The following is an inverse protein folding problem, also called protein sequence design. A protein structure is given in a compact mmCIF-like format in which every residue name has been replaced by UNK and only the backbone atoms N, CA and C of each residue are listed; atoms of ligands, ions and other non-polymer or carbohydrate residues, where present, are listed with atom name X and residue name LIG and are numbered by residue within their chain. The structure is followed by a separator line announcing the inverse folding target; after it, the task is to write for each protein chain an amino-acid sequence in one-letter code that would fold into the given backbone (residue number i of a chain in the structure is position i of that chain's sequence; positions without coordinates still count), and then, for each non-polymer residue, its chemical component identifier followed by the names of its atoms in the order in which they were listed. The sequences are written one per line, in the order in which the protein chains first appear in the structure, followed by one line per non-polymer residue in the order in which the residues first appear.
data_IF_273135652624
#
_entry.id   IF_273135652624
#
_cell.length_a   1.000
_cell.length_b   1.000
_cell.length_c   1.000
_cell.angle_alpha   90.00
_cell.angle_beta   90.00
_cell.angle_gamma   90.00
#
_symmetry.space_group_name_H-M   'P 1'
#
loop_
_entity.id
_entity.type
_entity.pdbx_description
1 polymer ?
#
# COMPACT_ATOMS: atom_id res chain seq x y z
N UNK A 1 4.70 8.03 19.73
CA UNK A 1 5.05 9.27 19.55
C UNK A 1 4.19 10.03 18.46
N UNK A 2 3.99 9.20 17.12
CA UNK A 2 3.54 9.70 15.90
C UNK A 2 1.89 9.84 16.25
N UNK A 3 1.40 9.23 17.15
CA UNK A 3 0.28 9.57 17.71
C UNK A 3 -0.04 11.19 18.42
N UNK A 4 0.91 11.26 19.57
CA UNK A 4 0.56 12.19 20.33
C UNK A 4 1.07 13.24 19.73
N UNK A 5 2.19 13.97 19.31
CA UNK A 5 2.64 14.80 18.02
C UNK A 5 1.22 15.00 17.13
N UNK A 6 0.82 14.29 16.45
CA UNK A 6 -0.21 14.51 15.78
C UNK A 6 -1.73 15.51 16.79
N UNK A 7 -1.82 14.77 17.45
CA UNK A 7 -2.95 15.03 18.50
C UNK A 7 -2.84 16.31 18.46
N UNK A 8 -1.64 16.76 18.89
CA UNK A 8 -1.08 18.28 19.36
C UNK A 8 -1.74 19.27 18.05
N UNK A 9 -1.37 19.02 17.08
CA UNK A 9 -1.80 19.63 15.96
C UNK A 9 -3.29 19.28 15.31
N UNK A 10 -4.10 18.75 16.26
CA UNK A 10 -5.59 18.26 15.27
C UNK A 10 -5.64 17.11 14.16
N UNK A 11 -4.49 16.20 13.99
CA UNK A 11 -4.05 14.96 13.16
C UNK A 11 -4.52 14.36 13.98
N UNK A 12 -5.74 13.58 13.36
CA UNK A 12 -6.03 11.61 13.94
C UNK A 12 -5.15 10.87 13.17
N UNK A 13 -4.96 9.85 13.81
CA UNK A 13 -4.11 8.88 13.58
C UNK A 13 -4.54 7.59 13.45
N UNK A 14 -4.76 6.99 12.48
CA UNK A 14 -5.67 5.84 12.67
C UNK A 14 -4.21 4.56 11.67
N UNK A 15 -4.41 3.68 13.02
CA UNK A 15 -3.74 2.28 12.67
C UNK A 15 -4.30 1.44 11.84
N UNK A 16 -3.38 0.92 10.74
CA UNK A 16 -4.46 -0.61 10.13
C UNK A 16 -3.18 -1.20 9.90
N UNK A 17 -3.45 -2.83 9.59
CA UNK A 17 -2.60 -3.93 9.53
C UNK A 17 -2.36 -4.01 7.78
N UNK A 18 -0.31 -4.33 7.63
CA UNK A 18 0.16 -4.31 6.82
C UNK A 18 0.43 -5.37 5.49
N UNK A 19 -0.57 -6.42 5.86
CA UNK A 19 -0.58 -7.71 5.15
C UNK A 19 -0.70 -7.16 3.86
N UNK A 20 0.15 -7.99 2.66
CA UNK A 20 0.81 -7.96 1.57
C UNK A 20 0.95 -6.42 0.54
N UNK A 21 0.98 -5.11 1.52
CA UNK A 21 1.06 -3.79 1.06
C UNK A 21 2.96 -3.68 0.22
N UNK A 22 3.56 -4.42 0.27
CA UNK A 22 5.16 -5.07 -0.11
C UNK A 22 5.10 -5.78 -1.47
N UNK A 23 4.04 -6.54 -1.19
CA UNK A 23 4.03 -7.59 -2.46
C UNK A 23 2.69 -7.21 -3.54
N UNK A 24 1.62 -6.44 -3.49
CA UNK A 24 0.50 -6.26 -4.38
C UNK A 24 1.22 -5.15 -4.97
N UNK A 25 0.33 -5.12 -6.16
CA UNK A 25 0.66 -3.93 -7.04
C UNK A 25 -0.41 -3.38 -6.91
N UNK A 26 -0.49 -1.96 -6.26
CA UNK A 26 -1.74 -0.96 -6.11
C UNK A 26 -2.30 0.00 -7.41
N UNK A 27 -1.18 0.09 -8.48
CA UNK A 27 -1.12 0.71 -9.59
C UNK A 27 -2.07 -0.24 -10.52
N UNK A 28 -1.42 -1.88 -10.20
CA UNK A 28 -2.37 -2.74 -10.98
C UNK A 28 -3.51 -3.45 -10.36
N UNK A 29 -4.04 -2.64 -9.42
CA UNK A 29 -5.46 -3.15 -8.77
C UNK A 29 -5.58 -4.40 -8.61
N UNK A 30 -4.40 -4.75 -7.86
CA UNK A 30 -4.20 -6.05 -7.18
C UNK A 30 -5.09 -5.80 -5.77
N UNK A 31 -5.27 -7.52 -5.57
CA UNK A 31 -6.25 -7.37 -4.13
C UNK A 31 -5.62 -7.36 -2.90
N UNK A 32 -5.50 -6.34 -1.57
CA UNK A 32 -5.68 -6.25 -0.04
C UNK A 32 -5.72 -7.13 0.62
N UNK A 33 -6.01 -8.31 0.52
CA UNK A 33 -6.78 -9.43 1.71
C UNK A 33 -6.23 -8.85 2.48
N UNK A 34 -6.44 -9.27 4.25
CA UNK A 34 -5.68 -9.80 5.41
C UNK A 34 -5.22 -10.96 5.11
N UNK A 35 -4.04 -10.45 5.87
CA UNK A 35 -3.38 -12.16 5.82
C UNK A 35 -3.99 -13.16 6.99
N UNK A 36 -4.17 -14.81 5.85
CA UNK A 36 -4.33 -15.79 7.01
C UNK A 36 -3.69 -16.59 6.89
N UNK A 37 -3.09 -17.52 7.50
CA UNK A 37 -2.55 -19.09 7.44
C UNK A 37 -2.97 -19.26 6.94
N UNK A 38 -1.83 -20.44 5.91
CA UNK A 38 -2.79 -21.04 4.78
C UNK A 38 -3.26 -20.38 3.86
N UNK A 39 -3.62 -18.98 3.62
CA UNK A 39 -3.63 -18.59 2.31
C UNK A 39 -2.83 -18.46 1.77
N UNK A 40 -2.81 -18.12 0.52
CA UNK A 40 -1.51 -17.86 -0.94
C UNK A 40 -2.09 -16.90 -1.84
N UNK A 41 -1.66 -15.91 -1.54
CA UNK A 41 -2.32 -14.98 -2.75
C UNK A 41 -0.85 -14.51 -4.17
N UNK A 42 -1.30 -14.55 -5.24
CA UNK A 42 -0.67 -14.31 -6.16
C UNK A 42 -1.16 -12.69 -6.73
N UNK A 43 0.02 -11.85 -6.67
CA UNK A 43 0.18 -10.76 -6.71
C UNK A 43 0.63 -10.15 -8.44
N UNK A 44 0.01 -9.21 -8.86
CA UNK A 44 0.95 -9.06 -10.61
C UNK A 44 2.21 -8.46 -10.09
N UNK A 45 2.61 -7.33 -9.59
CA UNK A 45 3.53 -6.89 -9.34
C UNK A 45 4.72 -7.36 -7.87
N UNK A 46 6.27 -6.87 -8.69
CA UNK A 46 7.32 -7.12 -7.50
C UNK A 46 8.11 -6.11 -7.16
N UNK A 47 8.63 -6.15 -6.07
CA UNK A 47 9.74 -5.85 -5.38
C UNK A 47 10.63 -6.17 -6.08
N UNK A 48 11.69 -5.70 -6.70
CA UNK A 48 12.61 -6.05 -7.19
C UNK A 48 14.28 -5.93 -6.28
N UNK A 49 14.05 -4.77 -5.86
CA UNK A 49 14.94 -4.40 -4.61
C UNK A 49 14.80 -3.52 -4.01
N UNK A 50 15.69 -3.15 -2.90
CA UNK A 50 15.41 -1.93 -1.78
C UNK A 50 15.34 -0.65 -3.07
N UNK A 51 13.98 0.21 -2.55
CA UNK A 51 13.48 1.72 -3.19
C UNK A 51 12.78 1.31 -4.52
N UNK A 52 13.19 -0.47 -5.47
CA UNK A 52 12.20 -0.35 -6.67
C UNK A 52 11.33 -1.16 -6.97
N UNK A 53 9.98 -0.91 -6.77
CA UNK A 53 9.13 -2.33 -7.22
C UNK A 53 8.58 -2.07 -8.85
N UNK A 54 8.23 -2.87 -9.39
CA UNK A 54 8.01 -3.25 -10.48
C UNK A 54 6.41 -3.04 -10.64
N UNK A 55 5.63 -3.05 -11.37
CA UNK A 55 4.46 -2.76 -11.48
C UNK A 55 4.23 -3.12 -13.29
N UNK A 56 2.99 -3.64 -13.69
CA UNK A 56 2.74 -3.31 -15.46
C UNK A 56 3.41 -2.96 -16.16
N UNK A 57 3.30 -1.62 -15.67
CA UNK A 57 3.77 -0.25 -16.66
C UNK A 57 4.81 0.33 -16.53
N UNK A 58 5.90 -0.27 -15.21
CA UNK A 58 7.09 0.17 -15.09
C UNK A 58 7.51 0.36 -13.75
N UNK A 59 8.79 1.16 -13.29
CA UNK A 59 9.19 1.20 -12.34
C UNK A 59 9.21 2.23 -11.10
N UNK A 60 8.25 2.02 -9.99
CA UNK A 60 8.28 2.73 -9.12
C UNK A 60 9.19 2.83 -7.77
N UNK A 61 8.97 4.12 -6.84
CA UNK A 61 9.37 3.59 -5.59
C UNK A 61 8.71 2.36 -4.36
N UNK A 62 9.44 1.53 -4.12
CA UNK A 62 9.01 0.28 -3.15
C UNK A 62 7.97 0.89 -2.03
N UNK A 63 8.95 2.35 -1.35
CA UNK A 63 8.40 2.54 -0.17
C UNK A 63 7.23 3.51 -0.55
N UNK A 64 6.97 4.27 -1.64
CA UNK A 64 5.66 4.93 -2.33
C UNK A 64 4.44 3.33 -2.75
N UNK A 65 4.97 2.48 -2.99
CA UNK A 65 3.93 1.38 -3.60
C UNK A 65 3.32 0.66 -2.05
N UNK A 66 4.19 0.70 -0.57
CA UNK A 66 3.49 0.33 0.24
C UNK A 66 3.04 1.52 1.19
N UNK A 67 3.23 2.86 0.98
CA UNK A 67 2.40 3.70 1.76
C UNK A 67 1.17 3.71 0.39
N UNK A 68 1.20 3.87 -0.50
CA UNK A 68 -0.58 3.92 -1.25
C UNK A 68 -1.30 2.43 -0.48
N UNK A 69 -0.79 1.07 -0.30
CA UNK A 69 -1.60 0.03 0.08
C UNK A 69 -2.28 0.44 1.65
N UNK A 70 -1.35 1.38 2.48
CA UNK A 70 -1.54 1.78 3.63
C UNK A 70 -3.06 2.99 3.12
N UNK A 71 -2.80 3.31 2.50
CA UNK A 71 -3.95 4.82 1.84
C UNK A 71 -4.98 3.33 1.50
N UNK A 72 -5.00 2.15 0.58
CA UNK A 72 -5.88 1.92 -0.03
C UNK A 72 -6.83 1.09 1.07
N UNK A 73 -6.18 0.61 2.26
CA UNK A 73 -6.61 -0.11 3.31
C UNK A 73 -7.80 0.78 4.62
N UNK A 74 -7.40 1.90 4.42
CA UNK A 74 -8.16 2.52 4.83
C UNK A 74 -9.29 3.51 4.39
N UNK A 75 -8.57 3.75 2.83
CA UNK A 75 -9.68 4.79 2.11
C UNK A 75 -9.39 3.90 1.17
N UNK A 76 -10.29 3.04 0.21
CA UNK A 76 -9.85 2.30 -1.23
C UNK A 76 -9.79 3.15 -2.34
N UNK A 77 -10.67 4.36 -1.95
CA UNK A 77 -10.82 4.95 -3.49
C UNK A 77 -10.21 5.95 -3.69
N UNK A 78 -9.46 6.76 -2.30
CA UNK A 78 -8.28 7.77 -2.44
C UNK A 78 -7.55 7.72 -3.49
N UNK A 79 -7.15 7.08 -4.51
CA UNK A 79 -5.87 6.95 -5.17
C UNK A 79 -6.54 6.55 -6.49
N UNK A 80 -8.27 6.37 -6.84
CA UNK A 80 -8.11 5.90 -7.98
C UNK A 80 -8.38 7.23 -9.24
N UNK A 81 -8.30 8.51 -8.79
CA UNK A 81 -7.66 9.43 -9.60
C UNK A 81 -6.10 9.28 -10.02
N UNK A 82 -5.46 8.93 -9.53
CA UNK A 82 -4.07 8.45 -9.95
C UNK A 82 -3.83 6.82 -10.56
N UNK A 83 -4.29 5.98 -10.29
CA UNK A 83 -4.57 4.98 -10.90
C UNK A 83 -5.00 5.45 -12.80
N UNK A 84 -5.99 6.14 -12.79
CA UNK A 84 -6.47 5.89 -13.80
C UNK A 84 -5.42 7.07 -15.15
N UNK A 85 -4.45 7.07 -14.65
CA UNK A 85 -3.63 8.62 -15.00
C UNK A 85 -2.16 7.26 -16.11
#
# INVERSE_FOLDING_TARGET
MIEYKAFDVGIDVVFTEESYTSKSSHLDLDPLPVYKKGESHRFTGKRVSRGLYQWSKGIINADLNGAMGIVKKVVPDALDLLIKL
#
